data_IF_267661068745
#
_entry.id   IF_267661068745
#
_cell.length_a   1.000
_cell.length_b   1.000
_cell.length_c   1.000
_cell.angle_alpha   90.00
_cell.angle_beta   90.00
_cell.angle_gamma   90.00
#
_symmetry.space_group_name_H-M   'P 1'
#
loop_
_entity.id
_entity.type
_entity.pdbx_description
1 polymer ?
#
# COMPACT_ATOMS: atom_id res chain seq x y z
N UNK A 1 22.11 -5.56 -21.13
CA UNK A 1 20.63 -6.11 -21.73
C UNK A 1 20.79 -7.53 -22.31
N UNK A 2 20.40 -8.54 -22.23
CA UNK A 2 20.22 -9.74 -23.54
C UNK A 2 19.68 -8.90 -24.52
N UNK A 3 20.20 -10.02 -25.71
CA UNK A 3 19.50 -9.64 -27.38
C UNK A 3 18.03 -10.24 -27.51
N UNK A 4 18.16 -11.53 -26.42
CA UNK A 4 16.79 -12.33 -26.71
C UNK A 4 16.34 -12.81 -25.09
N UNK A 5 14.82 -12.51 -25.35
CA UNK A 5 13.92 -12.71 -24.17
C UNK A 5 14.59 -14.47 -23.65
N UNK A 6 14.18 -14.65 -22.83
CA UNK A 6 13.82 -16.20 -21.94
C UNK A 6 12.59 -16.65 -22.61
N UNK A 7 12.49 -17.95 -22.16
CA UNK A 7 11.19 -18.70 -22.70
C UNK A 7 10.81 -18.45 -21.26
N UNK A 8 8.97 -18.53 -21.64
CA UNK A 8 8.52 -18.35 -20.06
C UNK A 8 8.64 -19.67 -18.70
N UNK A 9 9.24 -20.58 -19.15
CA UNK A 9 9.08 -21.60 -18.26
C UNK A 9 10.77 -21.46 -17.47
N UNK A 10 11.62 -20.88 -18.34
CA UNK A 10 12.63 -20.74 -17.90
C UNK A 10 12.83 -19.58 -16.83
N UNK A 11 11.92 -18.21 -17.16
CA UNK A 11 11.46 -17.44 -16.17
C UNK A 11 10.93 -17.93 -14.87
N UNK A 12 9.93 -18.56 -15.13
CA UNK A 12 8.89 -19.14 -14.15
C UNK A 12 9.96 -20.15 -12.99
N UNK A 13 10.74 -20.84 -13.42
CA UNK A 13 11.75 -21.99 -12.83
C UNK A 13 12.66 -20.93 -12.73
N UNK A 14 13.37 -19.50 -12.30
CA UNK A 14 14.02 -18.73 -11.60
C UNK A 14 13.31 -18.41 -10.63
N UNK A 15 12.43 -17.87 -11.06
CA UNK A 15 11.23 -17.33 -9.89
C UNK A 15 10.90 -18.00 -8.97
N UNK A 16 10.36 -19.15 -9.18
CA UNK A 16 10.25 -20.72 -8.37
C UNK A 16 11.96 -20.85 -7.62
N UNK A 17 12.47 -21.15 -7.80
CA UNK A 17 14.25 -21.58 -7.46
C UNK A 17 14.51 -20.06 -6.32
N UNK A 18 14.33 -18.57 -6.47
CA UNK A 18 14.19 -17.80 -5.93
C UNK A 18 13.17 -17.51 -4.47
N UNK A 19 11.71 -18.52 -4.90
CA UNK A 19 10.97 -18.31 -3.42
C UNK A 19 11.50 -18.69 -2.45
N UNK A 20 11.86 -20.25 -3.17
CA UNK A 20 12.44 -21.49 -2.36
C UNK A 20 13.62 -21.30 -1.27
N UNK A 21 14.31 -20.18 -1.94
CA UNK A 21 15.29 -19.40 -0.64
C UNK A 21 14.38 -19.07 0.18
N UNK A 22 13.51 -18.07 0.11
CA UNK A 22 12.58 -17.35 1.33
C UNK A 22 12.18 -18.04 2.53
N UNK A 23 12.17 -17.79 3.93
CA UNK A 23 12.17 -17.81 4.73
C UNK A 23 10.45 -17.82 4.96
N UNK A 24 9.71 -18.65 5.53
CA UNK A 24 8.13 -18.48 5.79
C UNK A 24 7.55 -18.11 7.16
N UNK A 25 6.81 -17.46 6.84
CA UNK A 25 5.93 -16.51 8.32
C UNK A 25 5.71 -17.23 9.58
N UNK A 26 5.57 -18.27 9.79
CA UNK A 26 5.78 -19.16 11.17
C UNK A 26 7.08 -19.00 11.48
N UNK A 27 8.14 -18.51 10.95
CA UNK A 27 9.33 -18.67 11.92
C UNK A 27 9.98 -16.90 12.22
N UNK A 28 8.84 -16.23 11.67
CA UNK A 28 9.58 -14.41 12.33
C UNK A 28 8.73 -14.38 13.36
N UNK A 29 9.35 -13.44 14.58
CA UNK A 29 9.09 -13.34 15.25
C UNK A 29 8.91 -11.46 15.38
N UNK A 30 9.40 -11.09 14.63
CA UNK A 30 9.85 -9.42 14.55
C UNK A 30 9.55 -8.79 13.04
N UNK A 31 8.24 -9.07 12.31
CA UNK A 31 8.09 -8.69 11.46
C UNK A 31 6.70 -8.15 11.34
N UNK A 32 6.10 -7.12 10.96
CA UNK A 32 4.73 -6.04 10.99
C UNK A 32 4.14 -6.76 9.92
N UNK A 33 4.13 -8.30 9.34
CA UNK A 33 3.45 -8.17 8.19
C UNK A 33 3.36 -9.57 7.93
N UNK A 34 2.57 -10.17 7.46
CA UNK A 34 1.72 -11.40 7.53
C UNK A 34 1.22 -12.32 6.54
N UNK A 35 1.30 -13.58 6.00
CA UNK A 35 0.49 -13.93 5.00
C UNK A 35 -1.36 -13.26 4.68
N UNK A 36 -1.45 -12.69 3.60
CA UNK A 36 -2.73 -11.88 3.56
C UNK A 36 -3.63 -12.76 3.38
N UNK A 37 -5.07 -12.70 3.72
CA UNK A 37 -6.27 -13.26 3.56
C UNK A 37 -6.72 -13.75 1.85
N UNK A 38 -6.91 -15.02 2.07
CA UNK A 38 -7.31 -15.13 1.04
C UNK A 38 -8.37 -14.47 -0.55
N UNK A 39 -9.47 -13.97 0.46
CA UNK A 39 -10.21 -12.74 -0.66
C UNK A 39 -9.39 -11.93 -0.59
N UNK A 40 -8.39 -11.28 0.17
CA UNK A 40 -7.56 -9.95 -0.39
C UNK A 40 -6.58 -10.38 -1.75
N UNK A 41 -6.08 -11.52 -1.52
CA UNK A 41 -5.35 -11.86 -2.98
C UNK A 41 -6.20 -12.13 -4.15
N UNK A 42 -7.19 -12.46 -3.71
CA UNK A 42 -8.45 -12.50 -5.25
C UNK A 42 -8.71 -10.98 -5.65
N UNK A 43 -8.67 -10.03 -5.04
CA UNK A 43 -9.50 -8.93 -5.15
C UNK A 43 -8.44 -7.94 -5.86
N UNK A 44 -6.95 -8.37 -4.85
CA UNK A 44 -6.11 -8.05 -5.79
C UNK A 44 -5.80 -8.20 -7.07
N UNK A 45 -5.75 -9.64 -7.22
CA UNK A 45 -5.85 -10.08 -8.96
C UNK A 45 -6.59 -9.63 -9.64
N UNK A 46 -8.17 -9.15 -8.91
CA UNK A 46 -8.98 -8.83 -9.73
C UNK A 46 -8.72 -7.25 -10.22
N UNK A 47 -7.75 -6.44 -9.82
CA UNK A 47 -7.68 -5.22 -9.80
C UNK A 47 -6.05 -4.79 -10.24
N UNK A 48 -5.51 -5.66 -10.75
CA UNK A 48 -4.20 -5.75 -10.72
C UNK A 48 -3.82 -4.32 -11.61
N UNK A 49 -4.57 -4.50 -12.66
CA UNK A 49 -4.54 -3.28 -13.86
C UNK A 49 -5.15 -2.16 -13.34
N UNK A 50 -5.29 -1.95 -12.68
CA UNK A 50 -5.81 -0.50 -11.99
C UNK A 50 -4.94 0.78 -11.53
N UNK A 51 -5.20 2.16 -11.75
CA UNK A 51 -4.31 3.23 -11.80
C UNK A 51 -5.27 4.16 -10.88
N UNK A 52 -4.87 4.19 -9.35
CA UNK A 52 -5.98 5.43 -8.34
C UNK A 52 -5.76 6.59 -8.91
N UNK A 53 -4.26 6.78 -9.81
CA UNK A 53 -3.87 7.78 -10.17
C UNK A 53 -4.40 8.85 -10.96
N UNK A 54 -4.91 7.99 -11.51
CA UNK A 54 -6.22 8.22 -12.77
C UNK A 54 -7.93 7.73 -12.56
N UNK A 55 -8.16 8.31 -11.28
CA UNK A 55 -9.26 7.49 -10.78
C UNK A 55 -10.67 8.23 -11.83
N UNK A 56 -10.39 8.85 -12.60
CA UNK A 56 -11.71 8.99 -13.79
C UNK A 56 -12.03 8.00 -14.74
N UNK A 57 -10.79 6.80 -14.86
CA UNK A 57 -10.85 5.77 -15.90
C UNK A 57 -11.15 4.69 -14.83
N UNK A 58 -10.73 4.76 -13.56
CA UNK A 58 -11.42 3.52 -12.72
C UNK A 58 -12.04 4.04 -11.79
N UNK A 59 -13.83 4.40 -11.75
CA UNK A 59 -14.67 5.13 -10.74
C UNK A 59 -14.78 3.94 -9.67
N UNK A 60 -14.65 2.22 -10.57
CA UNK A 60 -15.36 1.91 -8.76
C UNK A 60 -13.88 1.30 -7.89
N UNK A 61 -12.89 1.90 -8.40
CA UNK A 61 -11.63 1.22 -7.69
C UNK A 61 -11.86 2.99 -6.75
N UNK A 62 -12.09 3.81 -7.31
CA UNK A 62 -12.01 4.78 -6.20
C UNK A 62 -12.98 4.98 -5.26
N UNK A 63 -14.26 4.54 -5.78
CA UNK A 63 -16.06 4.58 -4.32
C UNK A 63 -14.81 3.82 -4.05
N UNK A 64 -14.68 2.62 -3.90
CA UNK A 64 -13.76 1.86 -2.53
C UNK A 64 -13.01 2.03 -1.48
N UNK A 65 -12.13 2.94 -2.07
CA UNK A 65 -10.87 3.94 -1.58
C UNK A 65 -11.99 4.77 -0.50
N UNK A 66 -12.78 5.72 -1.23
CA UNK A 66 -13.49 6.55 -0.55
C UNK A 66 -14.56 5.77 0.90
N UNK A 67 -15.07 4.56 0.55
CA UNK A 67 -15.41 3.55 1.51
C UNK A 67 -14.60 3.24 2.31
N UNK A 68 -13.73 2.55 2.00
CA UNK A 68 -12.00 2.24 3.21
C UNK A 68 -11.65 3.11 3.73
N UNK A 69 -11.65 4.57 3.56
CA UNK A 69 -11.66 5.89 4.07
C UNK A 69 -12.77 6.05 5.24
N UNK A 70 -13.70 6.04 4.77
CA UNK A 70 -15.56 5.77 5.92
C UNK A 70 -15.10 5.40 6.84
N UNK A 71 -15.20 3.55 6.39
CA UNK A 71 -14.51 2.82 7.88
C UNK A 71 -13.39 2.64 8.50
N UNK A 72 -12.03 3.31 8.35
CA UNK A 72 -11.82 3.68 8.93
C UNK A 72 -11.69 4.92 9.68
N UNK A 73 -12.36 5.91 9.32
CA UNK A 73 -12.54 7.25 10.07
C UNK A 73 -13.64 6.27 11.43
N UNK A 74 -14.47 5.79 10.78
CA UNK A 74 -15.56 5.20 11.60
C UNK A 74 -14.73 4.42 12.52
N UNK A 75 -14.24 3.45 12.40
CA UNK A 75 -13.36 2.83 13.44
C UNK A 75 -12.56 3.53 14.69
N UNK A 76 -11.92 4.52 13.78
CA UNK A 76 -11.07 5.77 14.75
C UNK A 76 -12.10 6.79 15.44
N UNK A 77 -13.48 6.54 15.23
CA UNK A 77 -14.28 7.72 15.73
C UNK A 77 -13.58 9.53 15.23
N UNK A 78 -13.91 8.87 13.70
CA UNK A 78 -13.84 10.30 13.23
C UNK A 78 -14.87 9.97 11.83
N UNK A 79 -15.91 9.94 11.73
CA UNK A 79 -16.92 9.34 11.20
C UNK A 79 -16.80 10.37 9.38
N UNK A 80 -16.38 11.89 10.11
CA UNK A 80 -16.03 12.52 9.08
C UNK A 80 -14.67 12.79 8.42
N UNK A 81 -14.00 11.66 8.64
CA UNK A 81 -12.21 11.50 8.22
C UNK A 81 -12.75 11.68 6.90
N UNK A 82 -11.46 12.62 5.96
CA UNK A 82 -10.88 12.61 4.64
C UNK A 82 -9.55 12.10 4.48
N UNK A 83 -9.38 11.42 3.46
CA UNK A 83 -8.26 10.92 3.39
C UNK A 83 -8.16 9.73 1.87
N UNK A 84 -6.97 9.33 1.77
CA UNK A 84 -6.72 8.14 0.83
C UNK A 84 -5.82 6.98 1.42
N UNK A 85 -6.43 6.20 0.90
CA UNK A 85 -5.12 4.41 1.33
C UNK A 85 -3.92 4.60 0.36
N UNK A 86 -2.71 5.02 1.05
CA UNK A 86 -1.54 5.30 0.61
C UNK A 86 -0.77 3.94 0.79
N UNK A 87 0.68 4.02 -0.09
CA UNK A 87 1.48 2.82 0.05
C UNK A 87 1.94 2.31 1.44
N UNK A 88 1.42 2.71 2.12
CA UNK A 88 2.28 2.57 3.73
C UNK A 88 2.24 3.88 4.71
N UNK A 89 2.55 3.31 5.66
CA UNK A 89 3.35 4.13 7.27
C UNK A 89 3.65 5.25 6.39
N UNK A 90 4.76 4.75 6.10
CA UNK A 90 5.72 6.25 5.67
C UNK A 90 5.35 7.24 4.75
N UNK A 91 4.54 7.08 3.78
CA UNK A 91 4.33 7.94 3.23
C UNK A 91 2.43 8.59 3.55
N UNK A 92 2.10 8.04 4.50
CA UNK A 92 0.85 8.41 5.25
C UNK A 92 1.45 9.74 6.41
N UNK A 93 2.86 9.28 7.34
CA UNK A 93 3.31 10.25 8.12
C UNK A 93 3.88 11.59 7.58
N UNK A 94 4.35 11.39 5.71
CA UNK A 94 4.54 12.34 5.24
C UNK A 94 3.56 13.01 4.71
N UNK A 95 2.56 12.65 4.67
CA UNK A 95 1.58 13.35 3.91
C UNK A 95 0.72 14.26 5.14
N UNK A 96 0.65 13.71 6.21
CA UNK A 96 0.26 14.09 7.32
C UNK A 96 1.18 15.82 8.10
N UNK A 97 2.16 15.16 7.60
CA UNK A 97 3.85 16.63 8.33
C UNK A 97 3.22 17.43 6.96
N UNK A 98 3.31 16.94 5.69
CA UNK A 98 2.66 17.98 4.28
C UNK A 98 2.00 18.91 4.63
N UNK A 99 0.71 18.19 5.18
CA UNK A 99 -0.34 18.45 5.15
C UNK A 99 -0.13 19.96 6.70
N UNK A 100 0.13 19.40 7.65
CA UNK A 100 0.10 19.93 9.22
C UNK A 100 0.83 21.57 8.39
N UNK A 101 2.23 21.38 7.73
CA UNK A 101 2.62 22.50 7.65
C UNK A 101 2.15 23.57 6.33
N UNK A 102 1.88 23.01 5.84
CA UNK A 102 1.25 23.70 4.73
C UNK A 102 -0.29 24.37 5.60
N UNK A 103 -1.14 24.13 6.38
CA UNK A 103 -2.16 24.83 7.03
C UNK A 103 -1.56 25.95 7.70
N UNK A 104 -0.62 25.12 8.34
CA UNK A 104 0.35 26.11 9.37
C UNK A 104 1.01 27.34 8.93
N UNK A 105 1.44 27.21 7.55
CA UNK A 105 1.95 28.15 6.87
C UNK A 105 3.65 28.27 7.18
N UNK A 106 4.16 27.58 7.86
CA UNK A 106 5.79 27.25 8.60
C UNK A 106 6.12 26.44 7.38
N UNK A 107 7.49 27.22 7.28
CA UNK A 107 8.87 26.49 6.20
C UNK A 107 9.47 25.48 7.37
N UNK A 108 10.24 26.59 8.21
CA UNK A 108 11.49 25.31 9.01
C UNK A 108 10.71 25.13 10.42
N UNK A 109 9.34 24.22 10.37
CA UNK A 109 9.30 24.20 11.77
C UNK A 109 9.84 22.77 12.03
N UNK A 110 9.36 22.75 13.28
CA UNK A 110 10.01 21.38 13.96
C UNK A 110 8.89 20.14 14.16
N UNK A 111 9.68 19.06 14.15
CA UNK A 111 8.87 17.89 14.46
C UNK A 111 8.85 17.22 15.83
N UNK A 112 8.36 17.07 16.46
CA UNK A 112 8.68 16.81 18.36
C UNK A 112 7.87 15.04 18.01
N UNK A 113 9.02 14.43 18.26
CA UNK A 113 8.98 12.53 18.12
C UNK A 113 9.01 12.16 20.05
N UNK A 114 8.60 10.91 20.20
CA UNK A 114 8.54 10.58 21.24
C UNK A 114 10.01 9.59 21.24
N UNK A 115 10.26 10.10 22.82
CA UNK A 115 11.51 9.46 22.80
C UNK A 115 11.78 7.81 22.93
#
# INVERSE_FOLDING_TARGET
MRDKALPEDEVMRILAETRARDYSYDRFLSTMCTLPHPIAVRAHNMFLETNLGDPGLFPGVAELEERVVAMLGELLGCPDASGYVSTGGTESNIQAIRAARNEAGIKDGNIVVPA
#
